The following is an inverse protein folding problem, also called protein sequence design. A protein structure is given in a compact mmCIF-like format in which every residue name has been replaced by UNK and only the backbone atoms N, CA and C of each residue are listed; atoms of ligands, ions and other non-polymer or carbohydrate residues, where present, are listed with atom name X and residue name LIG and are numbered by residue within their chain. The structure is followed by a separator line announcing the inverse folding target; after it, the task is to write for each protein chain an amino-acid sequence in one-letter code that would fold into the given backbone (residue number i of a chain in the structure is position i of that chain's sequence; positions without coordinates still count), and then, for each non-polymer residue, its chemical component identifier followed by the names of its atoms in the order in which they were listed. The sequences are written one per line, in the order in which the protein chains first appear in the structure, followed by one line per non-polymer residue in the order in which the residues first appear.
data_IF_691727130286
#
_entry.id   IF_691727130286
#
_cell.length_a   1.000
_cell.length_b   1.000
_cell.length_c   1.000
_cell.angle_alpha   90.00
_cell.angle_beta   90.00
_cell.angle_gamma   90.00
#
_symmetry.space_group_name_H-M   'P 1'
#
loop_
_entity.id
_entity.type
_entity.pdbx_description
1 polymer ?
#
# COMPACT_ATOMS: atom_id res chain seq x y z
N UNK A 1 7.27 0.05 -15.52
CA UNK A 1 7.21 -1.73 -15.35
C UNK A 1 7.22 -2.39 -14.02
N UNK A 2 5.68 -2.36 -13.53
CA UNK A 2 6.01 -2.84 -12.27
C UNK A 2 6.31 -3.85 -11.48
N UNK A 3 7.10 -4.08 -10.97
CA UNK A 3 8.16 -5.37 -9.91
C UNK A 3 6.69 -6.28 -9.96
N UNK A 4 7.57 -7.78 -10.28
CA UNK A 4 6.76 -9.44 -10.23
C UNK A 4 6.56 -9.29 -8.88
N UNK A 5 7.56 -9.21 -8.35
CA UNK A 5 7.64 -9.22 -6.16
C UNK A 5 6.40 -8.43 -5.70
N UNK A 6 5.93 -7.04 -6.35
CA UNK A 6 5.69 -6.42 -5.75
C UNK A 6 3.79 -6.64 -5.85
N UNK A 7 3.77 -6.87 -7.14
CA UNK A 7 2.34 -7.89 -7.53
C UNK A 7 1.88 -9.09 -6.92
N UNK A 8 3.02 -9.96 -6.65
CA UNK A 8 2.99 -11.05 -6.05
C UNK A 8 2.32 -10.88 -4.48
N UNK A 9 3.20 -10.13 -4.04
CA UNK A 9 2.97 -9.60 -2.33
C UNK A 9 1.97 -9.18 -2.18
N UNK A 10 1.17 -7.88 -3.05
CA UNK A 10 0.22 -7.17 -2.93
C UNK A 10 -0.76 -7.92 -3.34
N UNK A 11 -0.86 -9.18 -4.34
CA UNK A 11 -1.71 -10.03 -4.32
C UNK A 11 -2.29 -10.98 -3.37
N UNK A 12 -1.10 -11.13 -2.77
CA UNK A 12 -1.08 -12.49 -1.66
C UNK A 12 -2.13 -12.09 -0.94
N UNK A 13 -1.50 -10.49 -0.25
CA UNK A 13 -1.76 -10.00 0.53
C UNK A 13 -3.34 -10.06 0.53
N UNK A 14 -3.87 -9.55 -0.29
CA UNK A 14 -5.17 -9.46 -0.80
C UNK A 14 -6.09 -10.35 -0.88
N UNK A 15 -5.65 -11.62 -0.84
CA UNK A 15 -6.33 -12.89 -1.15
C UNK A 15 -6.44 -13.49 0.32
N UNK A 16 -5.20 -13.12 0.98
CA UNK A 16 -5.53 -13.53 2.47
C UNK A 16 -5.66 -12.97 3.58
N UNK A 17 -5.83 -11.27 3.17
CA UNK A 17 -6.65 -10.54 3.80
C UNK A 17 -7.82 -9.89 4.01
N UNK A 18 -8.77 -10.61 5.28
CA UNK A 18 -10.25 -9.99 5.30
C UNK A 18 -10.98 -8.89 4.79
N UNK A 19 -11.96 -8.89 3.64
CA UNK A 19 -12.65 -7.63 3.74
C UNK A 19 -12.68 -6.21 4.79
N UNK A 20 -12.82 -6.96 5.65
CA UNK A 20 -12.69 -5.77 7.08
C UNK A 20 -11.20 -4.78 6.63
N UNK A 21 -10.16 -5.93 6.96
CA UNK A 21 -8.92 -4.92 6.72
C UNK A 21 -8.89 -4.28 5.25
N UNK A 22 -9.51 -4.94 4.63
CA UNK A 22 -8.80 -4.41 3.04
C UNK A 22 -10.28 -3.01 3.24
N UNK A 23 -11.14 -2.77 4.07
CA UNK A 23 -12.11 -1.52 3.67
C UNK A 23 -11.59 -0.28 5.19
N UNK A 24 -10.59 -1.27 6.15
CA UNK A 24 -10.42 -0.20 7.00
C UNK A 24 -9.17 0.68 6.99
N UNK A 25 -8.58 0.70 5.64
CA UNK A 25 -7.66 1.92 5.52
C UNK A 25 -8.38 3.08 4.72
N UNK A 26 -7.50 4.13 5.84
CA UNK A 26 -8.03 5.34 6.47
C UNK A 26 -7.84 6.34 5.09
N UNK A 27 -6.79 6.03 4.05
CA UNK A 27 -6.17 6.42 3.39
C UNK A 27 -6.75 6.31 1.83
N UNK A 28 -6.64 7.28 0.87
CA UNK A 28 -7.05 6.90 -0.20
C UNK A 28 -5.84 7.77 -1.36
N UNK A 29 -5.23 6.57 -2.25
CA UNK A 29 -5.99 5.55 -2.60
C UNK A 29 -4.90 4.51 -1.36
N UNK A 30 -6.09 3.38 -1.63
CA UNK A 30 -5.24 2.39 -0.25
C UNK A 30 -4.21 1.79 -0.41
N UNK A 31 -3.50 1.60 0.97
CA UNK A 31 -1.79 1.07 1.13
C UNK A 31 -1.44 0.21 -0.19
N UNK A 32 -2.41 -1.35 -0.38
CA UNK A 32 -2.03 -1.41 -0.87
C UNK A 32 -2.04 -1.20 -2.85
N UNK A 33 -2.60 -0.10 -3.05
CA UNK A 33 -2.17 0.44 -4.71
C UNK A 33 -1.41 1.54 -4.09
N UNK A 34 -1.25 2.26 -3.33
CA UNK A 34 0.21 3.03 -2.73
C UNK A 34 1.35 2.73 -2.87
N UNK A 35 1.30 0.83 -2.42
CA UNK A 35 2.43 0.56 -2.91
C UNK A 35 2.81 0.20 -4.39
N UNK A 36 1.98 -0.43 -5.26
CA UNK A 36 2.10 -0.49 -6.55
C UNK A 36 2.56 0.91 -7.29
N UNK A 37 1.96 1.81 -7.21
CA UNK A 37 2.25 3.11 -7.58
C UNK A 37 3.29 3.61 -6.84
N UNK A 38 3.59 3.87 -5.50
CA UNK A 38 5.37 4.56 -5.03
C UNK A 38 6.46 3.50 -5.79
N UNK A 39 6.32 1.81 -5.79
CA UNK A 39 7.41 1.14 -6.52
C UNK A 39 7.36 1.34 -7.95
N UNK A 40 6.18 1.43 -8.49
CA UNK A 40 6.16 2.08 -9.86
C UNK A 40 6.95 3.39 -10.20
N UNK A 41 6.60 4.00 -8.92
CA UNK A 41 7.62 5.76 -9.25
C UNK A 41 8.96 5.97 -8.77
N UNK A 42 9.13 5.14 -7.61
CA UNK A 42 10.29 5.36 -6.37
C UNK A 42 11.27 4.64 -6.77
N UNK A 43 10.84 2.88 -7.95
CA UNK A 43 11.36 1.70 -7.74
C UNK A 43 11.03 0.51 -6.08
N UNK A 44 11.56 -0.70 -6.41
CA UNK A 44 11.16 -1.15 -5.36
C UNK A 44 11.56 -1.13 -3.40
N UNK A 45 12.87 -0.54 -3.70
CA UNK A 45 12.98 -0.30 -2.06
C UNK A 45 12.16 0.99 -1.66
N UNK A 46 12.54 1.97 -2.37
CA UNK A 46 12.05 3.15 -2.18
C UNK A 46 10.48 2.89 -1.79
N UNK A 47 9.78 2.86 -3.01
CA UNK A 47 8.42 2.41 -3.16
C UNK A 47 7.59 2.10 -1.44
N UNK A 48 8.54 0.59 -1.16
CA UNK A 48 8.02 -0.03 -0.08
C UNK A 48 8.39 0.68 1.16
N UNK A 49 9.63 1.05 1.44
CA UNK A 49 9.78 2.11 2.88
C UNK A 49 8.47 3.21 2.38
N UNK A 50 8.45 3.66 2.14
CA UNK A 50 7.14 4.95 1.45
C UNK A 50 6.42 4.45 2.35
N UNK A 51 5.78 2.84 1.69
CA UNK A 51 4.69 2.29 2.25
C UNK A 51 4.38 1.91 3.30
N UNK A 52 5.73 1.18 3.80
CA UNK A 52 5.82 0.79 5.47
C UNK A 52 5.50 1.87 6.28
N UNK A 53 6.21 3.10 6.13
CA UNK A 53 6.19 4.48 6.68
C UNK A 53 4.67 5.03 6.59
N UNK A 54 3.83 4.89 5.73
CA UNK A 54 2.61 5.07 5.89
C UNK A 54 1.74 3.81 6.87
N UNK A 55 1.83 2.75 6.54
CA UNK A 55 1.24 1.86 7.42
C UNK A 55 1.59 1.98 9.04
N UNK A 56 2.35 2.40 9.69
CA UNK A 56 3.07 2.92 10.62
C UNK A 56 1.65 4.05 11.35
N UNK A 57 1.36 4.94 10.46
CA UNK A 57 1.25 6.01 10.69
C UNK A 57 -0.89 5.67 10.31
N UNK A 58 -0.80 4.47 9.76
CA UNK A 58 -2.50 4.03 9.39
C UNK A 58 -3.55 4.24 11.18
N UNK A 59 -3.95 5.05 11.29
CA UNK A 59 -4.77 5.01 12.51
C UNK A 59 -5.82 6.24 12.27
N UNK A 60 -7.38 5.23 13.10
CA UNK A 60 -8.72 6.24 12.52
C UNK A 60 -8.43 7.34 12.42
N UNK A 61 -7.44 7.93 13.20
CA UNK A 61 -7.99 9.90 13.52
C UNK A 61 -6.37 10.54 12.04
N UNK A 62 -5.61 9.95 11.46
CA UNK A 62 -4.62 9.67 10.53
C UNK A 62 -5.18 9.87 9.03
N UNK A 63 -6.38 9.75 8.27
CA UNK A 63 -7.00 9.45 6.98
C UNK A 63 -6.57 10.86 6.30
N UNK A 64 -6.91 10.50 4.66
CA UNK A 64 -6.53 11.58 3.98
C UNK A 64 -6.42 10.81 2.51
N UNK A 65 -5.97 11.69 1.28
CA UNK A 65 -5.55 11.50 0.31
C UNK A 65 -4.04 11.75 0.07
N UNK A 66 -3.27 10.67 0.16
CA UNK A 66 -1.80 10.24 0.08
C UNK A 66 -1.33 9.51 -0.86
N UNK A 67 -0.54 10.15 -2.41
CA UNK A 67 -0.62 9.81 -3.35
C UNK A 67 1.20 9.82 -3.53
N UNK A 68 1.80 8.56 -3.92
CA UNK A 68 3.45 8.63 -3.69
C UNK A 68 4.18 9.34 -4.86
#
# INVERSE_FOLDING_TARGET
MTDIVTRAIVGTYRHLASLRVRQSCVFEPTCSEYCLLAVEKHGFWRGWRMTLSRLCRCRPDAGGIDLP
#
